data_IF_317171484778
#
_entry.id   IF_317171484778
#
_cell.length_a   1.000
_cell.length_b   1.000
_cell.length_c   1.000
_cell.angle_alpha   90.00
_cell.angle_beta   90.00
_cell.angle_gamma   90.00
#
_symmetry.space_group_name_H-M   'P 1'
#
loop_
_entity.id
_entity.type
_entity.pdbx_description
1 polymer ?
#
# COMPACT_ATOMS: atom_id res chain seq x y z
N UNK A 1 3.59 16.55 -5.89
CA UNK A 1 3.46 15.13 -6.00
C UNK A 1 1.98 15.19 -6.08
N UNK A 2 1.78 14.29 -7.74
CA UNK A 2 0.27 14.06 -7.26
C UNK A 2 0.12 12.26 -7.37
N UNK A 3 -0.72 12.16 -5.73
CA UNK A 3 -0.04 10.88 -5.22
C UNK A 3 -2.26 10.42 -4.74
N UNK A 4 -2.58 9.17 -5.24
CA UNK A 4 -3.63 8.70 -4.94
C UNK A 4 -3.63 7.60 -4.41
N UNK A 5 -4.37 7.13 -3.27
CA UNK A 5 -4.66 5.66 -2.62
C UNK A 5 -5.56 5.03 -2.12
N UNK A 6 -5.54 3.70 -2.70
CA UNK A 6 -6.94 3.28 -2.49
C UNK A 6 -7.03 3.00 -1.04
N UNK A 7 -7.98 2.71 -0.88
CA UNK A 7 -8.85 2.02 0.28
C UNK A 7 -7.46 0.60 0.80
N UNK A 8 -7.17 0.36 2.40
CA UNK A 8 -6.80 -0.65 2.66
C UNK A 8 -7.60 -1.45 2.45
N UNK A 9 -7.26 -2.90 2.20
CA UNK A 9 -7.72 -4.11 1.69
C UNK A 9 -7.41 -5.22 2.78
N UNK A 10 -8.07 -5.92 3.61
CA UNK A 10 -8.07 -6.72 4.99
C UNK A 10 -8.81 -7.77 3.91
N UNK A 11 -7.29 -9.01 3.54
CA UNK A 11 -7.85 -10.11 3.52
C UNK A 11 -7.52 -11.85 4.06
N UNK A 12 -8.99 -11.96 4.26
CA UNK A 12 -9.58 -12.59 5.32
C UNK A 12 -8.80 -14.48 4.93
N UNK A 13 -8.84 -15.07 6.03
CA UNK A 13 -8.33 -16.31 5.39
C UNK A 13 -9.88 -17.51 5.48
N UNK A 14 -9.94 -18.52 4.76
CA UNK A 14 -10.39 -18.86 4.12
C UNK A 14 -12.50 -19.44 5.07
N UNK A 15 -11.89 -18.94 6.38
CA UNK A 15 -12.73 -19.35 7.17
C UNK A 15 -13.73 -17.54 7.79
N UNK A 16 -13.26 -16.96 6.86
CA UNK A 16 -13.38 -15.38 7.08
C UNK A 16 -13.60 -15.14 8.88
N UNK A 17 -12.30 -15.72 9.60
CA UNK A 17 -12.21 -15.58 11.30
C UNK A 17 -11.55 -14.33 11.52
N UNK A 18 -10.27 -14.19 10.75
CA UNK A 18 -9.19 -13.97 10.98
C UNK A 18 -8.57 -13.20 9.58
N UNK A 19 -8.14 -11.84 9.43
CA UNK A 19 -7.11 -11.32 8.61
C UNK A 19 -6.07 -11.80 8.81
N UNK A 20 -5.45 -12.29 7.72
CA UNK A 20 -4.16 -12.89 7.25
C UNK A 20 -3.48 -11.56 6.63
N UNK A 21 -3.73 -10.88 5.84
CA UNK A 21 -3.08 -10.00 4.79
C UNK A 21 -3.36 -8.47 4.61
N UNK A 22 -2.99 -7.64 4.48
CA UNK A 22 -3.45 -6.14 3.78
C UNK A 22 -3.17 -5.74 2.95
N UNK A 23 -3.32 -4.93 1.93
CA UNK A 23 -3.45 -4.56 0.85
C UNK A 23 -3.49 -3.14 0.81
N UNK A 24 -2.71 -2.79 0.00
CA UNK A 24 -3.16 -1.17 -0.73
C UNK A 24 -2.28 -0.60 -1.65
N UNK A 25 -3.12 -0.56 -2.70
CA UNK A 25 -2.74 0.17 -4.03
C UNK A 25 -2.25 1.77 -3.85
N UNK A 26 -1.44 2.61 -4.33
CA UNK A 26 -1.32 3.27 -4.77
C UNK A 26 -0.44 3.93 -5.94
N UNK A 27 -0.73 5.40 -6.32
CA UNK A 27 -0.46 5.63 -7.43
C UNK A 27 -0.23 7.07 -7.90
N UNK A 28 1.42 6.76 -8.45
CA UNK A 28 1.94 8.24 -8.61
C UNK A 28 1.69 8.54 -9.92
N UNK A 29 0.64 9.47 -10.05
CA UNK A 29 0.35 10.45 -11.85
C UNK A 29 1.18 10.93 -11.78
N UNK A 30 2.14 11.82 -11.23
CA UNK A 30 3.54 12.68 -11.72
C UNK A 30 4.70 11.69 -12.49
N UNK A 31 4.92 10.20 -11.52
CA UNK A 31 5.83 9.10 -12.58
C UNK A 31 5.13 8.81 -13.21
N UNK A 32 3.71 8.77 -13.57
CA UNK A 32 3.10 7.59 -13.77
C UNK A 32 3.18 5.76 -13.64
N UNK A 33 3.46 5.48 -12.54
CA UNK A 33 3.68 4.82 -11.53
C UNK A 33 2.18 4.15 -10.88
N UNK A 34 2.58 2.84 -10.49
CA UNK A 34 1.40 2.00 -9.90
C UNK A 34 2.02 1.29 -8.95
N UNK A 35 1.46 1.00 -7.62
CA UNK A 35 2.47 -0.31 -6.51
C UNK A 35 1.32 -0.60 -5.86
N UNK A 36 1.61 -1.60 -5.89
CA UNK A 36 0.84 -2.54 -4.74
C UNK A 36 0.94 -3.11 -3.81
N UNK A 37 1.38 -2.93 -2.63
CA UNK A 37 1.71 -3.51 -1.27
C UNK A 37 0.98 -3.97 -0.47
N UNK A 38 1.71 -5.60 -0.37
CA UNK A 38 0.51 -6.25 0.63
C UNK A 38 2.23 -6.95 1.91
N UNK A 39 1.09 -7.03 3.15
CA UNK A 39 1.73 -7.31 3.98
C UNK A 39 0.71 -8.32 5.16
N UNK A 40 1.38 -9.12 5.98
CA UNK A 40 0.58 -9.73 6.80
C UNK A 40 -0.06 -8.61 8.32
N UNK A 41 1.30 -7.54 8.23
CA UNK A 41 0.48 -6.53 9.25
C UNK A 41 0.33 -5.41 8.80
N UNK A 42 -0.97 -4.75 9.56
CA UNK A 42 -1.11 -3.33 9.33
C UNK A 42 -0.35 -1.90 9.12
N UNK A 43 0.49 -2.34 10.33
CA UNK A 43 1.36 -1.34 10.75
C UNK A 43 2.76 -1.78 9.82
N UNK A 44 2.78 -2.91 9.37
CA UNK A 44 4.07 -3.11 8.31
C UNK A 44 3.45 -2.39 6.95
N UNK A 45 1.95 -2.18 6.47
CA UNK A 45 1.63 -1.88 5.31
C UNK A 45 1.69 -0.28 5.24
N UNK A 46 1.18 0.34 6.53
CA UNK A 46 1.23 1.45 6.56
C UNK A 46 3.14 2.36 6.29
N UNK A 47 4.27 1.16 7.00
CA UNK A 47 5.34 1.23 7.40
C UNK A 47 6.11 1.56 5.81
N UNK A 48 5.66 0.21 4.94
CA UNK A 48 5.80 0.53 3.58
C UNK A 48 5.64 1.18 2.52
N UNK A 49 4.36 1.62 2.83
CA UNK A 49 3.32 2.62 1.86
C UNK A 49 4.27 3.99 2.08
N UNK A 50 4.73 3.99 3.51
CA UNK A 50 5.32 5.68 3.77
C UNK A 50 7.07 5.47 3.23
N UNK A 51 7.76 4.15 3.04
CA UNK A 51 9.10 3.91 2.56
C UNK A 51 8.80 4.80 0.54
N UNK A 52 7.60 3.72 0.04
CA UNK A 52 7.56 4.28 -1.69
C UNK A 52 7.41 5.58 -1.80
N UNK A 53 6.79 6.10 -1.12
CA UNK A 53 6.09 7.59 -0.77
C UNK A 53 7.56 8.51 -0.97
N UNK A 54 8.14 8.07 0.19
CA UNK A 54 9.86 8.71 0.33
C UNK A 54 10.62 8.46 -0.80
N UNK A 55 10.50 7.29 -1.36
CA UNK A 55 11.30 6.72 -2.46
C UNK A 55 11.12 7.80 -3.68
N UNK A 56 10.09 8.03 -3.73
CA UNK A 56 9.43 8.48 -5.06
C UNK A 56 9.47 10.26 -4.72
N UNK A 57 9.31 11.29 -3.45
CA UNK A 57 9.45 12.02 -3.17
C UNK A 57 11.06 12.71 -3.42
N UNK A 58 12.14 11.54 -3.59
CA UNK A 58 13.29 11.64 -3.50
C UNK A 58 13.56 11.96 -5.40
N UNK A 59 12.83 11.22 -6.14
CA UNK A 59 12.77 11.12 -7.57
C UNK A 59 12.71 12.93 -8.11
N UNK A 60 11.91 13.50 -7.16
CA UNK A 60 11.23 14.63 -7.78
C UNK A 60 12.51 15.99 -7.26
#
# INVERSE_FOLDING_TARGET
MDIEKSKILEVWNSNHNKVVKYKQVIKNNTLNEVTEIETENLNELISEVRKQLYEWNKII
#
